data_IF_942398807384
#
_entry.id   IF_942398807384
#
_cell.length_a   1.000
_cell.length_b   1.000
_cell.length_c   1.000
_cell.angle_alpha   90.00
_cell.angle_beta   90.00
_cell.angle_gamma   90.00
#
_symmetry.space_group_name_H-M   'P 1'
#
loop_
_entity.id
_entity.type
_entity.pdbx_description
1 polymer ?
#
# COMPACT_ATOMS: atom_id res chain seq x y z
N UNK A 1 -28.91 4.74 -14.55
CA UNK A 1 -27.54 4.55 -15.71
C UNK A 1 -27.88 2.80 -16.05
N UNK A 2 -28.27 2.88 -17.51
CA UNK A 2 -28.54 1.61 -18.06
C UNK A 2 -27.11 1.48 -18.63
N UNK A 3 -26.33 0.39 -18.12
CA UNK A 3 -25.15 -0.14 -19.22
C UNK A 3 -25.64 -0.36 -20.08
N UNK A 4 -26.31 -1.30 -20.67
CA UNK A 4 -26.79 -2.38 -22.14
C UNK A 4 -26.70 -0.32 -22.97
N UNK A 5 -27.67 0.48 -22.29
CA UNK A 5 -27.55 1.59 -23.47
C UNK A 5 -26.04 2.23 -23.34
N UNK A 6 -25.39 2.12 -22.73
CA UNK A 6 -23.90 3.06 -22.58
C UNK A 6 -23.14 1.88 -23.51
N UNK A 7 -23.30 0.15 -23.39
CA UNK A 7 -22.52 -0.26 -24.62
C UNK A 7 -23.51 -0.04 -25.88
N UNK A 8 -24.16 -0.07 -25.77
CA UNK A 8 -24.53 0.44 -27.26
C UNK A 8 -24.17 1.53 -28.35
N UNK A 9 -24.27 2.48 -27.10
CA UNK A 9 -23.82 3.69 -27.47
C UNK A 9 -21.88 3.84 -27.78
N UNK A 10 -21.76 2.77 -27.63
CA UNK A 10 -19.79 2.93 -27.56
C UNK A 10 -19.35 3.76 -26.30
N UNK A 11 -20.09 3.70 -25.41
CA UNK A 11 -19.24 4.59 -23.76
C UNK A 11 -18.43 3.21 -23.35
N UNK A 12 -17.45 3.39 -24.00
CA UNK A 12 -16.28 2.18 -23.39
C UNK A 12 -15.80 2.67 -22.39
N UNK A 13 -15.27 3.60 -22.11
CA UNK A 13 -14.21 4.30 -21.13
C UNK A 13 -15.17 4.63 -20.12
N UNK A 14 -16.05 4.77 -20.01
CA UNK A 14 -17.10 5.11 -18.84
C UNK A 14 -17.77 3.61 -18.36
N UNK A 15 -17.64 2.58 -19.42
CA UNK A 15 -17.67 1.45 -18.72
C UNK A 15 -16.48 0.57 -18.08
N UNK A 16 -15.49 1.29 -18.40
CA UNK A 16 -14.22 0.62 -17.76
C UNK A 16 -14.19 1.75 -16.09
N UNK A 17 -14.58 3.03 -16.58
CA UNK A 17 -14.12 3.62 -14.95
C UNK A 17 -14.96 2.58 -14.21
N UNK A 18 -16.58 2.26 -14.24
CA UNK A 18 -17.23 1.82 -13.73
C UNK A 18 -16.73 0.12 -12.61
N UNK A 19 -16.41 -0.44 -14.19
CA UNK A 19 -15.19 -1.58 -13.67
C UNK A 19 -14.19 -1.48 -12.34
N UNK A 20 -13.39 -0.07 -12.81
CA UNK A 20 -12.08 0.51 -12.23
C UNK A 20 -12.87 0.89 -10.81
N UNK A 21 -13.74 1.41 -10.51
CA UNK A 21 -14.52 1.62 -9.44
C UNK A 21 -15.27 0.63 -8.32
N UNK A 22 -15.45 -0.38 -9.04
CA UNK A 22 -15.86 -1.81 -8.18
C UNK A 22 -14.84 -2.39 -6.69
N UNK A 23 -15.58 -2.76 -5.72
CA UNK A 23 -15.33 -3.01 -4.53
C UNK A 23 -14.00 -3.91 -4.62
N UNK A 24 -12.59 -3.96 -4.32
CA UNK A 24 -11.58 -4.75 -3.67
C UNK A 24 -12.30 -6.71 -3.89
N UNK A 25 -13.69 -6.36 -3.18
CA UNK A 25 -13.98 -8.01 -2.88
C UNK A 25 -15.35 -8.12 -3.79
N UNK A 26 -15.09 -7.75 -4.83
CA UNK A 26 -15.67 -8.16 -6.12
C UNK A 26 -15.92 -9.32 -6.64
N UNK A 27 -16.55 -10.11 -7.61
CA UNK A 27 -16.06 -11.29 -8.27
C UNK A 27 -15.30 -11.29 -9.18
N UNK A 28 -15.31 -9.86 -9.89
CA UNK A 28 -14.33 -10.20 -11.09
C UNK A 28 -13.19 -9.68 -10.25
N UNK A 29 -12.72 -9.29 -9.40
CA UNK A 29 -11.02 -9.43 -8.69
C UNK A 29 -10.99 -10.49 -8.12
N UNK A 30 -11.69 -11.38 -7.70
CA UNK A 30 -11.95 -12.80 -7.29
C UNK A 30 -11.63 -13.31 -8.74
N UNK A 31 -12.24 -13.60 -9.38
CA UNK A 31 -11.62 -14.47 -11.13
C UNK A 31 -10.35 -13.71 -11.59
N UNK A 32 -10.07 -12.71 -11.80
CA UNK A 32 -8.51 -12.08 -11.69
C UNK A 32 -7.51 -12.39 -10.87
N UNK A 33 -7.59 -12.92 -9.68
CA UNK A 33 -6.81 -12.58 -8.92
C UNK A 33 -6.23 -14.53 -8.63
N UNK A 34 -7.58 -15.09 -9.22
CA UNK A 34 -7.43 -16.86 -9.18
C UNK A 34 -7.30 -17.09 -10.79
N UNK A 35 -6.59 -16.49 -11.52
CA UNK A 35 -6.62 -16.74 -12.97
C UNK A 35 -4.80 -17.32 -12.82
N UNK A 36 -4.54 -18.37 -13.23
CA UNK A 36 -3.43 -19.48 -13.25
C UNK A 36 -2.56 -18.68 -14.10
N UNK A 37 -2.92 -18.31 -15.02
CA UNK A 37 -1.79 -17.69 -16.69
C UNK A 37 -1.69 -16.30 -15.66
N UNK A 38 -2.39 -15.68 -15.26
CA UNK A 38 -2.59 -14.23 -14.43
C UNK A 38 -1.61 -14.23 -13.86
N UNK A 39 -1.38 -14.89 -13.06
CA UNK A 39 -1.07 -15.34 -11.51
C UNK A 39 0.75 -15.94 -12.02
N UNK A 40 0.81 -16.78 -13.28
CA UNK A 40 2.31 -17.09 -13.36
C UNK A 40 3.08 -16.15 -14.29
N UNK A 41 2.58 -15.11 -14.67
CA UNK A 41 2.63 -13.91 -15.83
C UNK A 41 3.42 -12.95 -14.17
N UNK A 42 2.55 -12.90 -13.09
CA UNK A 42 2.73 -11.70 -12.56
C UNK A 42 3.67 -12.33 -11.34
N UNK A 43 3.58 -13.95 -11.27
CA UNK A 43 5.24 -14.23 -10.23
C UNK A 43 6.52 -13.76 -10.97
N UNK A 44 6.73 -14.23 -12.50
CA UNK A 44 7.72 -13.45 -12.73
C UNK A 44 7.99 -12.27 -13.19
N UNK A 45 7.33 -11.47 -12.54
CA UNK A 45 7.39 -9.98 -12.77
C UNK A 45 8.64 -9.82 -11.89
N UNK A 46 9.91 -9.14 -11.52
CA UNK A 46 10.69 -8.56 -10.25
C UNK A 46 9.64 -7.82 -9.40
N UNK A 47 10.07 -8.21 -8.13
CA UNK A 47 9.79 -7.74 -7.17
C UNK A 47 9.16 -6.51 -7.04
N UNK A 48 8.53 -5.34 -6.60
CA UNK A 48 8.25 -4.03 -6.61
C UNK A 48 9.74 -4.13 -5.60
N UNK A 49 9.81 -2.80 -5.31
CA UNK A 49 11.48 -2.04 -4.96
C UNK A 49 10.51 -1.58 -3.76
N UNK A 50 9.06 -0.34 -3.60
CA UNK A 50 8.54 -0.31 -2.71
C UNK A 50 7.40 -1.47 -2.20
N UNK A 51 7.56 -0.79 -0.74
CA UNK A 51 6.77 -1.83 0.14
C UNK A 51 5.08 -1.82 0.01
N UNK A 52 5.00 -2.88 0.15
CA UNK A 52 3.24 -2.85 0.00
C UNK A 52 2.35 -2.13 0.60
N UNK A 53 1.35 -1.27 -0.21
CA UNK A 53 0.66 -0.33 0.88
C UNK A 53 -1.16 -0.82 0.55
N UNK A 54 -1.99 -0.50 1.31
CA UNK A 54 -3.30 -0.63 0.89
C UNK A 54 -3.57 0.41 -0.12
N UNK A 55 -4.62 0.01 -0.52
CA UNK A 55 -5.17 1.31 -1.55
C UNK A 55 -6.64 1.98 -0.79
N UNK A 56 -5.98 3.50 -1.28
CA UNK A 56 -7.01 4.78 -0.60
C UNK A 56 -8.06 4.69 -0.28
N UNK A 57 -9.02 3.75 -1.70
CA UNK A 57 -10.43 3.47 -1.52
C UNK A 57 -10.87 3.11 -0.81
N UNK A 58 -10.30 1.75 0.00
CA UNK A 58 -10.49 0.11 0.49
C UNK A 58 -9.95 1.20 1.69
N UNK A 59 -8.70 1.99 2.54
CA UNK A 59 -9.02 2.52 3.59
C UNK A 59 -9.62 3.51 4.20
N UNK A 60 -11.21 2.51 4.67
CA UNK A 60 -11.90 3.47 5.12
C UNK A 60 -11.58 3.55 7.02
N UNK A 61 -12.69 4.04 7.43
CA UNK A 61 -12.64 4.12 9.54
C UNK A 61 -12.38 2.66 9.89
N UNK A 62 -12.97 1.69 9.17
CA UNK A 62 -12.60 0.27 9.45
C UNK A 62 -11.71 -0.56 9.52
N UNK A 63 -11.07 -0.17 8.25
CA UNK A 63 -9.72 -0.74 8.03
C UNK A 63 -8.69 -0.49 9.08
N UNK A 64 -9.07 1.43 8.85
CA UNK A 64 -7.91 2.51 10.27
C UNK A 64 -8.11 1.79 12.07
N UNK A 65 -9.17 1.44 11.91
CA UNK A 65 -9.86 1.24 13.54
C UNK A 65 -9.03 -0.53 13.64
N UNK A 66 -8.88 -1.50 12.88
CA UNK A 66 -8.83 -2.49 12.78
C UNK A 66 -7.08 -2.50 12.50
N UNK A 67 -6.29 -1.78 11.71
CA UNK A 67 -5.04 -1.49 11.92
C UNK A 67 -4.20 -0.95 13.03
N UNK A 68 -5.15 -0.06 13.90
CA UNK A 68 -4.92 0.30 15.09
C UNK A 68 -4.77 -0.67 16.18
N UNK A 69 -6.27 -1.70 16.52
CA UNK A 69 -6.28 -2.52 17.08
C UNK A 69 -5.20 -4.06 17.33
N UNK A 70 -4.43 -3.63 15.54
CA UNK A 70 -3.38 -4.70 15.79
C UNK A 70 -1.92 -4.54 15.68
N UNK A 71 -2.05 -3.21 15.88
CA UNK A 71 -1.04 -2.13 16.40
C UNK A 71 -0.76 -2.58 18.43
N UNK A 72 -2.25 -2.37 18.96
CA UNK A 72 -2.19 -2.49 20.62
C UNK A 72 -2.04 -3.38 20.66
N UNK A 73 -2.19 -4.58 19.87
CA UNK A 73 -1.85 -6.15 20.16
C UNK A 73 -0.62 -6.24 20.08
N UNK A 74 0.23 -5.94 19.15
CA UNK A 74 1.68 -5.83 19.04
C UNK A 74 2.48 -5.32 20.13
N UNK A 75 1.88 -4.11 20.49
CA UNK A 75 2.57 -3.56 21.70
C UNK A 75 2.59 -4.74 22.96
N UNK A 76 1.25 -5.11 23.19
CA UNK A 76 0.83 -6.02 24.13
C UNK A 76 2.02 -6.90 24.15
N UNK A 77 2.02 -7.83 23.25
CA UNK A 77 2.94 -8.64 22.56
C UNK A 77 4.75 -8.67 23.71
N UNK A 78 4.79 -7.26 22.68
CA UNK A 78 6.39 -7.10 23.05
C UNK A 78 6.27 -6.59 24.61
N UNK A 79 5.48 -6.06 25.20
CA UNK A 79 5.53 -5.87 26.48
C UNK A 79 5.69 -7.36 27.61
N UNK A 80 4.94 -8.41 27.06
CA UNK A 80 4.64 -9.54 27.54
C UNK A 80 6.61 -10.67 27.06
N UNK A 81 6.87 -10.25 26.27
CA UNK A 81 8.40 -11.08 26.02
C UNK A 81 9.28 -9.67 26.85
N UNK A 82 9.05 -8.64 27.36
CA UNK A 82 9.99 -7.91 28.00
C UNK A 82 9.81 -8.88 29.29
N UNK A 83 8.42 -8.83 30.00
CA UNK A 83 8.05 -9.33 31.08
C UNK A 83 8.40 -10.80 31.38
N UNK A 84 8.92 -11.69 30.40
CA UNK A 84 9.45 -13.28 30.00
C UNK A 84 10.87 -13.13 30.03
N UNK A 85 11.35 -11.98 30.69
CA UNK A 85 13.10 -11.83 29.86
C UNK A 85 13.87 -11.85 29.12
N UNK A 86 12.67 -11.62 27.82
CA UNK A 86 13.57 -11.73 26.06
C UNK A 86 13.57 -10.19 25.88
N UNK A 87 14.04 -9.92 24.83
CA UNK A 87 14.53 -8.25 23.89
C UNK A 87 13.24 -8.45 23.55
N UNK A 88 12.29 -7.18 23.66
CA UNK A 88 11.05 -6.89 22.57
C UNK A 88 12.01 -6.30 21.34
N UNK A 89 11.48 -6.91 20.37
CA UNK A 89 12.25 -6.11 19.14
C UNK A 89 11.20 -4.89 18.31
N UNK A 90 11.83 -4.22 17.57
CA UNK A 90 10.77 -3.23 17.13
C UNK A 90 9.45 -3.48 16.40
N UNK A 91 8.42 -2.60 16.95
CA UNK A 91 7.24 -2.99 16.70
C UNK A 91 6.79 -2.16 15.37
N UNK A 92 7.23 -2.91 13.61
CA UNK A 92 6.53 -2.09 12.84
C UNK A 92 5.04 -1.93 12.97
N UNK A 93 4.46 -0.28 12.37
CA UNK A 93 3.19 -0.80 12.40
C UNK A 93 2.64 -1.41 11.31
N UNK A 94 1.37 -1.12 11.24
CA UNK A 94 0.76 -2.14 9.61
C UNK A 94 0.95 -1.05 8.75
N UNK A 95 0.95 -1.15 7.59
CA UNK A 95 1.36 -0.34 6.63
C UNK A 95 -0.26 0.60 6.33
N UNK A 96 0.16 2.04 5.83
CA UNK A 96 -1.13 2.60 5.52
C UNK A 96 -1.82 2.90 3.99
N UNK A 97 -2.14 3.37 3.49
CA UNK A 97 -2.27 3.62 2.23
C UNK A 97 -0.96 4.97 1.86
N UNK A 98 -0.87 4.70 0.77
CA UNK A 98 0.36 5.68 0.63
C UNK A 98 -0.19 6.84 -0.54
N UNK A 99 -0.20 8.17 0.07
CA UNK A 99 -0.94 9.32 -0.01
C UNK A 99 0.11 10.17 -0.81
N UNK A 100 0.01 10.75 -1.91
CA UNK A 100 0.89 11.93 -2.50
C UNK A 100 1.38 12.65 -1.92
N UNK A 101 0.91 13.41 -0.52
CA UNK A 101 1.50 13.95 0.94
C UNK A 101 2.00 13.18 1.12
N UNK A 102 2.69 11.72 1.40
CA UNK A 102 3.33 11.21 2.16
C UNK A 102 4.81 11.09 1.55
N UNK A 103 4.71 10.47 -0.23
CA UNK A 103 5.19 10.91 -1.07
C UNK A 103 5.77 12.14 -1.20
N UNK A 104 5.13 13.13 -1.40
CA UNK A 104 5.99 14.52 -1.29
C UNK A 104 7.01 14.89 -0.23
N UNK A 105 6.13 14.34 1.32
CA UNK A 105 6.75 14.63 2.19
C UNK A 105 8.85 13.67 2.42
N UNK A 106 8.54 12.64 1.33
CA UNK A 106 9.66 11.49 1.80
C UNK A 106 10.89 11.97 0.34
N UNK A 107 10.09 12.91 -0.51
CA UNK A 107 10.41 13.22 -1.03
C UNK A 107 11.54 14.64 -0.66
N UNK A 108 10.87 15.23 -0.17
CA UNK A 108 11.77 17.26 0.34
C UNK A 108 12.48 16.01 1.97
N UNK A 109 12.06 15.28 2.60
CA UNK A 109 13.11 14.43 3.44
C UNK A 109 14.45 14.27 2.97
N UNK A 110 14.43 13.25 1.69
CA UNK A 110 15.47 13.17 0.67
C UNK A 110 16.45 14.82 -0.14
N UNK A 111 15.56 15.57 -0.15
CA UNK A 111 16.38 16.60 -0.86
C UNK A 111 16.98 17.39 0.32
N UNK A 112 16.52 17.10 1.63
CA UNK A 112 17.05 18.02 2.79
C UNK A 112 18.02 16.78 3.04
N UNK A 113 18.40 15.79 3.48
CA UNK A 113 19.31 14.59 3.50
C UNK A 113 20.11 14.88 2.33
N UNK A 114 20.23 14.96 1.48
CA UNK A 114 20.86 15.42 0.19
C UNK A 114 21.74 16.49 0.74
N UNK A 115 21.07 17.97 0.62
CA UNK A 115 21.34 19.27 0.84
C UNK A 115 22.35 19.06 2.44
N UNK A 116 21.76 18.28 3.36
CA UNK A 116 22.58 18.61 4.31
C UNK A 116 23.96 17.61 4.40
N UNK A 117 24.02 16.90 3.62
CA UNK A 117 24.78 15.74 4.07
C UNK A 117 25.92 16.80 2.53
N UNK A 118 25.86 16.55 1.63
CA UNK A 118 26.17 18.27 0.54
C UNK A 118 27.19 19.34 1.39
N UNK A 119 26.12 19.35 2.48
CA UNK A 119 27.31 20.72 3.17
C UNK A 119 28.82 20.07 4.09
N UNK A 120 28.40 18.54 3.92
CA UNK A 120 29.92 18.49 4.82
C UNK A 120 30.97 17.64 3.80
N UNK A 121 30.98 17.63 2.50
CA UNK A 121 31.60 17.05 1.51
C UNK A 121 31.67 15.81 1.08
N UNK A 122 30.10 15.42 1.31
CA UNK A 122 30.16 13.74 0.44
C UNK A 122 29.14 14.23 -0.50
N UNK A 123 29.13 13.52 -1.41
CA UNK A 123 28.22 12.94 -2.87
C UNK A 123 27.26 12.41 -2.50
N UNK A 124 25.90 12.19 -3.52
CA UNK A 124 24.48 11.80 -3.56
C UNK A 124 25.32 10.20 -3.47
N UNK A 125 26.56 9.76 -4.28
CA UNK A 125 26.55 8.23 -4.06
C UNK A 125 27.23 7.75 -2.85
N UNK A 126 27.37 8.17 -1.97
CA UNK A 126 27.70 8.10 -0.82
C UNK A 126 26.52 7.69 0.12
N UNK A 127 25.10 7.76 0.02
CA UNK A 127 24.08 7.69 0.69
C UNK A 127 23.06 6.39 0.11
#
# INVERSE_FOLDING_TARGET
MDLAEWYAQGRWVGLLDLIDGLPGASRLNEAIVNDKEYAAHLAAMPKPATEWAPRVAEFDLNAHLSREILHALKGIKQVLIATAGGEPGEVKPFPGPRTEIERAIEDADRQWAESFVGQFGFDSTDI
#
